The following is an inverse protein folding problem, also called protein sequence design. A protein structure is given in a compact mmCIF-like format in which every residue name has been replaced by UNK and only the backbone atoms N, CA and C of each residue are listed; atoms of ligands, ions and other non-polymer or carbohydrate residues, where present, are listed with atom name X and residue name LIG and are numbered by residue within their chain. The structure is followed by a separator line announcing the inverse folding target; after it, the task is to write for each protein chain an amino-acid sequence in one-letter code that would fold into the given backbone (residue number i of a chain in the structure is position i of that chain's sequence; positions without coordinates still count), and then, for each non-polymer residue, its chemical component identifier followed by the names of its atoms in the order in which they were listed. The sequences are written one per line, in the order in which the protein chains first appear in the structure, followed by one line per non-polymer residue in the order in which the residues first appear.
data_IF_947591387285
#
_entry.id   IF_947591387285
#
_cell.length_a   1.000
_cell.length_b   1.000
_cell.length_c   1.000
_cell.angle_alpha   90.00
_cell.angle_beta   90.00
_cell.angle_gamma   90.00
#
_symmetry.space_group_name_H-M   'P 1'
#
loop_
_entity.id
_entity.type
_entity.pdbx_description
1 polymer ?
#
# COMPACT_ATOMS: atom_id res chain seq x y z
N UNK A 1 9.63 14.65 -18.41
CA UNK A 1 8.92 15.45 -17.22
C UNK A 1 9.34 14.74 -16.03
N UNK A 2 10.19 14.46 -15.29
CA UNK A 2 10.08 13.42 -14.02
C UNK A 2 9.03 13.80 -12.86
N UNK A 3 9.00 12.79 -11.96
CA UNK A 3 8.07 12.84 -10.80
C UNK A 3 6.50 12.65 -10.99
N UNK A 4 6.00 12.44 -12.42
CA UNK A 4 4.50 12.59 -12.67
C UNK A 4 4.18 10.91 -11.82
N UNK A 5 3.06 10.93 -10.91
CA UNK A 5 2.85 9.53 -10.49
C UNK A 5 1.78 9.56 -11.86
N UNK A 6 1.56 7.67 -11.63
CA UNK A 6 0.67 7.10 -12.83
C UNK A 6 -0.52 6.99 -11.87
N UNK A 7 -0.65 6.79 -11.00
CA UNK A 7 -1.96 7.08 -10.07
C UNK A 7 -1.94 8.04 -8.90
N UNK A 8 -3.08 8.63 -8.60
CA UNK A 8 -3.18 9.48 -7.77
C UNK A 8 -3.34 8.52 -6.55
N UNK A 9 -2.79 9.49 -5.48
CA UNK A 9 -2.31 9.09 -4.07
C UNK A 9 -3.46 9.62 -3.12
N UNK A 10 -3.77 9.16 -2.09
CA UNK A 10 -4.17 9.14 -1.13
C UNK A 10 -4.04 9.21 0.24
N UNK A 11 -4.35 10.08 0.93
CA UNK A 11 -3.77 10.09 2.45
C UNK A 11 -4.76 9.14 3.02
N UNK A 12 -3.97 7.88 3.86
CA UNK A 12 -4.94 7.24 4.71
C UNK A 12 -4.34 6.43 6.18
N UNK A 13 -5.26 6.20 6.92
CA UNK A 13 -4.25 5.63 7.93
C UNK A 13 -5.00 4.76 8.82
N UNK A 14 -4.85 3.70 7.86
CA UNK A 14 -5.28 2.26 8.28
C UNK A 14 -3.71 1.56 8.81
N UNK A 15 -4.45 -0.15 9.25
CA UNK A 15 -3.44 -1.03 9.38
C UNK A 15 -3.14 -1.70 8.33
N UNK A 16 -1.72 -1.96 8.46
CA UNK A 16 -1.52 -2.67 7.08
C UNK A 16 -0.23 -3.81 7.32
N UNK A 17 -0.76 -5.12 7.28
CA UNK A 17 -0.21 -6.36 7.73
C UNK A 17 0.47 -6.95 6.75
N UNK A 18 1.89 -6.71 6.71
CA UNK A 18 3.04 -7.31 6.22
C UNK A 18 3.84 -8.76 6.27
N UNK A 19 3.31 -9.84 5.37
CA UNK A 19 3.88 -11.07 5.17
C UNK A 19 4.79 -11.47 4.57
N UNK A 20 5.90 -11.86 4.97
CA UNK A 20 6.83 -12.30 4.34
C UNK A 20 7.34 -13.40 4.23
N UNK A 21 8.21 -14.42 3.34
CA UNK A 21 8.26 -15.79 3.13
C UNK A 21 9.46 -16.21 4.87
N UNK A 22 8.86 -16.66 5.03
CA UNK A 22 10.08 -17.12 6.47
C UNK A 22 10.31 -16.38 7.57
N UNK A 23 9.02 -15.20 7.27
CA UNK A 23 9.32 -14.26 8.50
C UNK A 23 7.97 -14.06 9.27
N UNK A 24 8.43 -13.34 10.27
CA UNK A 24 6.96 -13.31 11.27
C UNK A 24 6.38 -12.14 10.62
N UNK A 25 4.75 -11.97 10.36
CA UNK A 25 3.91 -10.50 9.81
C UNK A 25 4.15 -9.26 11.04
N UNK A 26 4.21 -8.48 10.78
CA UNK A 26 4.11 -7.35 11.21
C UNK A 26 3.26 -6.62 10.69
N UNK A 27 2.86 -5.30 11.53
CA UNK A 27 1.79 -4.60 11.12
C UNK A 27 2.41 -2.89 11.31
N UNK A 28 1.92 -2.15 10.27
CA UNK A 28 2.87 -1.02 9.79
C UNK A 28 1.11 -0.38 9.54
N UNK A 29 2.25 1.07 9.46
CA UNK A 29 0.68 2.19 9.56
C UNK A 29 0.67 2.67 8.14
N UNK A 30 -0.64 2.87 7.12
CA UNK A 30 -0.89 3.18 6.00
C UNK A 30 -0.83 4.91 6.20
N UNK A 31 0.46 5.36 5.48
CA UNK A 31 0.31 7.02 5.17
C UNK A 31 -0.39 7.33 3.91
N UNK A 32 -0.15 6.50 2.83
CA UNK A 32 -0.84 7.17 1.45
C UNK A 32 -1.40 5.37 0.71
N UNK A 33 -1.93 5.79 0.17
CA UNK A 33 -2.66 4.48 -0.93
C UNK A 33 -2.88 4.79 -1.99
N UNK A 34 -2.67 4.17 -2.94
CA UNK A 34 -3.22 4.09 -4.52
C UNK A 34 -3.38 3.11 -5.22
N UNK A 35 -4.16 2.84 -6.67
CA UNK A 35 -3.90 1.95 -7.33
C UNK A 35 -2.65 1.37 -7.51
N UNK A 36 -1.54 1.67 -7.32
CA UNK A 36 -0.70 1.30 -7.59
C UNK A 36 0.27 0.55 -6.81
N UNK A 37 0.05 1.24 -5.38
CA UNK A 37 1.08 0.69 -4.39
C UNK A 37 0.48 1.53 -2.67
N UNK A 38 1.17 1.15 -2.19
CA UNK A 38 0.79 1.61 -0.66
C UNK A 38 2.16 1.83 0.09
N UNK A 39 2.17 3.21 0.85
CA UNK A 39 3.33 3.31 1.55
C UNK A 39 2.95 3.36 3.24
N UNK A 40 3.72 2.87 3.63
CA UNK A 40 3.47 2.59 5.29
C UNK A 40 4.60 2.95 6.32
N UNK A 41 4.33 3.41 7.40
CA UNK A 41 5.43 3.78 8.08
C UNK A 41 5.78 2.33 9.09
N UNK A 42 6.81 2.28 9.13
CA UNK A 42 7.62 0.91 10.00
C UNK A 42 8.45 1.54 10.20
N UNK A 43 9.49 0.71 11.17
CA UNK A 43 10.86 0.79 11.86
C UNK A 43 11.11 -0.64 11.06
N UNK A 44 10.48 -1.49 10.65
CA UNK A 44 10.93 -3.06 9.95
C UNK A 44 11.84 -2.65 9.05
N UNK A 45 12.93 -3.13 8.67
CA UNK A 45 13.82 -2.90 7.59
C UNK A 45 13.27 -4.08 6.72
N UNK A 46 13.14 -3.68 5.10
CA UNK A 46 12.56 -4.62 4.22
C UNK A 46 13.61 -4.05 2.97
N UNK A 47 14.00 -5.22 2.42
CA UNK A 47 14.94 -4.87 1.10
C UNK A 47 14.69 -4.26 0.03
N UNK A 48 14.62 -3.87 -0.74
CA UNK A 48 14.57 -3.39 -2.09
C UNK A 48 14.02 -4.44 -2.70
N UNK A 49 13.13 -4.81 -3.63
CA UNK A 49 12.47 -5.77 -4.32
C UNK A 49 12.23 -7.01 -3.51
N UNK A 50 12.02 -6.88 -2.31
CA UNK A 50 11.12 -8.13 -1.57
C UNK A 50 10.33 -8.27 -2.23
N UNK A 51 9.29 -9.50 -2.34
CA UNK A 51 8.16 -9.58 -2.19
C UNK A 51 7.07 -9.65 -1.37
N UNK A 52 6.25 -9.56 -0.91
CA UNK A 52 5.40 -9.83 -0.17
C UNK A 52 3.84 -9.81 0.08
N UNK A 53 3.06 -10.46 0.94
CA UNK A 53 1.32 -10.27 1.11
C UNK A 53 0.82 -8.90 1.56
N UNK A 54 0.42 -8.57 1.04
CA UNK A 54 -0.08 -7.00 1.83
C UNK A 54 -1.40 -7.52 2.50
N UNK A 55 -2.32 -7.57 3.66
CA UNK A 55 -3.59 -7.68 4.25
C UNK A 55 -3.93 -6.40 5.12
N UNK A 56 -4.93 -5.79 4.03
CA UNK A 56 -5.79 -4.31 5.01
C UNK A 56 -7.15 -4.30 4.82
N UNK A 57 -7.87 -3.84 5.08
CA UNK A 57 -9.05 -3.86 5.44
C UNK A 57 -9.57 -2.09 4.43
N UNK A 58 -10.38 -2.73 3.21
CA UNK A 58 -11.11 -1.58 2.38
C UNK A 58 -12.46 -1.75 2.73
N UNK A 59 -13.32 -0.84 3.09
CA UNK A 59 -14.38 -0.75 3.71
C UNK A 59 -15.53 -1.14 2.47
N UNK A 60 -15.56 -1.56 1.49
CA UNK A 60 -16.44 -2.22 0.67
C UNK A 60 -16.28 -3.45 0.35
N UNK A 61 -15.10 -4.33 1.13
CA UNK A 61 -15.06 -5.87 0.91
C UNK A 61 -15.68 -6.25 1.88
N UNK A 62 -16.25 -7.13 1.96
CA UNK A 62 -16.76 -8.38 3.06
C UNK A 62 -15.71 -8.89 3.98
N UNK A 63 -14.65 -9.21 3.37
CA UNK A 63 -13.00 -9.64 4.05
C UNK A 63 -11.99 -8.88 3.96
N UNK A 64 -10.76 -8.53 4.28
CA UNK A 64 -9.65 -7.78 4.02
C UNK A 64 -9.10 -8.26 2.34
N UNK A 65 -8.90 -7.27 1.95
CA UNK A 65 -7.68 -7.32 1.19
C UNK A 65 -6.59 -8.16 1.05
N UNK A 66 -5.77 -8.92 0.34
CA UNK A 66 -4.57 -9.80 0.35
C UNK A 66 -4.24 -9.71 -0.95
N UNK A 67 -3.15 -8.89 -1.11
CA UNK A 67 -2.70 -8.53 -2.23
C UNK A 67 -1.39 -8.58 -2.13
N UNK A 68 -0.74 -9.33 -2.92
CA UNK A 68 0.95 -9.07 -3.39
C UNK A 68 1.59 -8.18 -3.86
N UNK A 69 2.69 -7.80 -3.77
CA UNK A 69 3.14 -6.61 -3.51
C UNK A 69 4.80 -6.72 -3.62
N UNK A 70 5.87 -5.91 -4.45
CA UNK A 70 7.15 -5.43 -3.92
C UNK A 70 7.69 -4.31 -3.16
N UNK A 71 8.73 -4.64 -2.03
CA UNK A 71 8.89 -3.31 -1.80
C UNK A 71 9.84 -2.84 -2.83
N UNK A 72 9.57 -1.23 -3.16
CA UNK A 72 9.89 -0.18 -4.34
C UNK A 72 10.89 0.75 -3.53
N UNK A 73 10.36 0.87 -2.61
CA UNK A 73 11.10 2.61 -1.51
C UNK A 73 11.26 1.69 -0.26
N UNK A 74 12.00 1.82 0.09
CA UNK A 74 12.69 1.40 1.55
C UNK A 74 13.75 2.57 2.34
N UNK A 75 12.95 3.15 3.16
CA UNK A 75 13.35 4.51 3.72
C UNK A 75 13.73 3.86 5.14
N UNK A 76 14.75 4.72 6.66
CA UNK A 76 14.61 4.73 7.80
C UNK A 76 13.63 4.32 8.73
N UNK A 77 12.46 5.14 8.12
CA UNK A 77 11.16 5.13 8.66
C UNK A 77 9.85 4.22 8.35
N UNK A 78 10.16 4.01 6.79
CA UNK A 78 8.71 3.56 6.51
C UNK A 78 9.14 2.58 4.61
N UNK A 79 7.96 1.86 3.87
CA UNK A 79 8.51 1.39 3.43
C UNK A 79 7.04 1.53 2.28
N UNK A 80 7.58 1.44 0.89
CA UNK A 80 6.51 1.87 -0.18
C UNK A 80 7.06 0.46 -0.87
N UNK A 81 5.56 0.42 -0.99
CA UNK A 81 5.13 -1.20 -1.76
C UNK A 81 4.48 -0.88 -3.58
N UNK A 82 5.08 -1.54 -4.29
CA UNK A 82 4.51 -1.64 -5.31
C UNK A 82 2.93 -3.13 -5.35
N UNK A 83 1.94 -2.46 -5.97
CA UNK A 83 0.68 -3.69 -5.87
C UNK A 83 1.29 -4.88 -7.15
N UNK A 84 1.12 -5.99 -6.79
CA UNK A 84 1.32 -6.66 -8.22
C UNK A 84 -0.35 -7.00 -9.07
N UNK A 85 -0.76 -7.65 -9.57
CA UNK A 85 -1.69 -8.05 -9.75
C UNK A 85 -3.06 -7.74 -8.96
N UNK A 86 -4.28 -6.71 -9.32
CA UNK A 86 -5.43 -6.51 -8.55
C UNK A 86 -6.22 -7.69 -9.32
N UNK A 87 -7.20 -7.79 -8.41
CA UNK A 87 -8.56 -8.51 -8.88
C UNK A 87 -9.68 -7.31 -9.35
N UNK A 88 -10.45 -7.46 -10.18
CA UNK A 88 -11.49 -6.19 -10.29
C UNK A 88 -11.99 -5.88 -9.42
N UNK A 89 -12.64 -6.66 -8.73
CA UNK A 89 -12.92 -6.32 -7.23
C UNK A 89 -12.59 -5.48 -6.93
N UNK A 90 -11.10 -5.84 -5.79
CA UNK A 90 -10.21 -4.91 -5.50
C UNK A 90 -10.06 -3.36 -5.95
N UNK A 91 -10.40 -3.34 -7.55
CA UNK A 91 -9.75 -2.34 -7.84
C UNK A 91 -11.14 -0.95 -7.83
N UNK A 92 -12.36 -2.35 -8.05
CA UNK A 92 -13.71 -1.55 -7.92
C UNK A 92 -13.65 -1.14 -6.46
N UNK A 93 -13.05 -1.83 -5.10
CA UNK A 93 -13.09 -1.65 -3.74
C UNK A 93 -12.42 -0.33 -3.36
N UNK A 94 -11.46 -0.27 -4.19
CA UNK A 94 -10.15 0.66 -3.86
C UNK A 94 -10.59 1.86 -3.96
N UNK A 95 -11.41 2.31 -5.42
CA UNK A 95 -11.78 3.52 -6.41
C UNK A 95 -12.64 4.12 -5.32
N UNK A 96 -13.80 3.35 -4.50
CA UNK A 96 -14.86 3.33 -3.54
C UNK A 96 -14.54 3.84 -2.57
N UNK A 97 -13.33 3.19 -1.98
CA UNK A 97 -12.50 3.96 -0.76
C UNK A 97 -11.91 5.47 -1.18
N UNK A 98 -11.50 5.58 -2.37
CA UNK A 98 -10.44 6.64 -2.75
C UNK A 98 -11.83 7.70 -2.53
N UNK A 99 -13.00 7.50 -2.96
CA UNK A 99 -13.86 8.72 -2.80
C UNK A 99 -13.92 9.31 -1.80
N UNK A 100 -14.03 8.76 -0.77
CA UNK A 100 -13.74 9.34 0.98
C UNK A 100 -12.46 9.82 1.62
N UNK A 101 -11.47 9.95 0.51
CA UNK A 101 -10.05 10.10 1.14
C UNK A 101 -9.69 11.17 0.54
N UNK A 102 -8.57 11.73 1.15
CA UNK A 102 -8.03 13.33 0.40
C UNK A 102 -7.25 12.81 -0.17
N UNK A 103 -7.00 13.55 -1.39
CA UNK A 103 -5.58 13.32 -2.29
C UNK A 103 -4.80 13.83 -1.42
N UNK A 104 -3.10 12.91 -1.96
CA UNK A 104 -2.27 13.67 -1.31
C UNK A 104 -1.30 14.61 -2.27
N UNK A 105 -1.26 15.54 -1.49
CA UNK A 105 -0.35 17.14 -2.16
C UNK A 105 0.89 16.02 -2.93
N UNK A 106 1.57 16.18 -4.41
CA UNK A 106 2.74 16.11 -4.65
C UNK A 106 3.69 16.30 -4.20
N UNK A 107 4.77 16.13 -4.36
CA UNK A 107 6.09 16.22 -3.63
C UNK A 107 6.76 17.35 -4.77
N UNK A 108 7.28 18.32 -4.44
CA UNK A 108 7.86 19.51 -5.17
C UNK A 108 9.45 19.26 -5.29
#
# INVERSE_FOLDING_TARGET
MTGRRVHERYDCDIPLHVQREGEEEFTGEVVNISLGGIYCLTDVTIPYGTEVKLRFRVPALKEDAIVAATVRWAKPDGVGFQFGSLRAIEVWALNQFFKNLTPTPPLD
#
